data_IF_610009170329
#
_entry.id   IF_610009170329
#
_cell.length_a   1.000
_cell.length_b   1.000
_cell.length_c   1.000
_cell.angle_alpha   90.00
_cell.angle_beta   90.00
_cell.angle_gamma   90.00
#
_symmetry.space_group_name_H-M   'P 1'
#
loop_
_entity.id
_entity.type
_entity.pdbx_description
1 polymer ?
#
# COMPACT_ATOMS: atom_id res chain seq x y z
N UNK A 1 -7.86 -6.70 2.17
CA UNK A 1 -9.33 -6.67 1.47
C UNK A 1 -9.91 -8.10 1.57
N UNK A 2 -10.73 -8.16 2.18
CA UNK A 2 -11.28 -9.62 2.26
C UNK A 2 -12.31 -9.78 0.77
N UNK A 3 -12.48 -10.98 0.68
CA UNK A 3 -13.15 -11.42 -0.52
C UNK A 3 -14.55 -10.59 -0.85
N UNK A 4 -14.88 -9.78 -1.95
CA UNK A 4 -16.36 -9.05 -1.97
C UNK A 4 -16.43 -7.91 -0.54
N UNK A 5 -15.24 -7.28 -0.59
CA UNK A 5 -15.09 -6.34 0.19
C UNK A 5 -14.90 -5.13 -0.44
N UNK A 6 -15.21 -3.86 -0.40
CA UNK A 6 -14.77 -2.72 0.05
C UNK A 6 -14.40 -1.74 0.58
N UNK A 7 -13.55 -1.29 0.58
CA UNK A 7 -12.93 -0.60 1.61
C UNK A 7 -12.70 1.36 1.11
N UNK A 8 -13.28 1.99 2.03
CA UNK A 8 -13.73 3.37 1.67
C UNK A 8 -12.42 4.18 2.40
N UNK A 9 -12.05 5.05 1.87
CA UNK A 9 -11.17 5.98 2.48
C UNK A 9 -12.00 7.51 2.35
N UNK A 10 -11.86 8.45 3.85
CA UNK A 10 -12.88 9.30 3.23
C UNK A 10 -11.58 10.55 3.45
N UNK A 11 -11.98 11.58 3.04
CA UNK A 11 -10.81 12.58 3.02
C UNK A 11 -11.67 14.22 2.61
N UNK A 12 -11.18 15.41 3.45
CA UNK A 12 -12.03 16.54 3.29
C UNK A 12 -10.55 17.49 2.30
N UNK A 13 -10.77 18.34 1.69
CA UNK A 13 -9.81 18.92 1.06
C UNK A 13 -10.40 20.72 1.31
N UNK A 14 -9.24 21.12 1.70
CA UNK A 14 -9.74 22.97 2.41
C UNK A 14 -9.70 23.78 1.22
N UNK A 15 -8.53 23.86 0.26
CA UNK A 15 -8.28 25.06 -0.82
C UNK A 15 -8.34 23.50 -2.30
N UNK A 16 -8.52 23.88 -2.84
CA UNK A 16 -8.46 23.38 -4.55
C UNK A 16 -6.82 22.91 -5.08
N UNK A 17 -6.81 21.61 -4.77
CA UNK A 17 -5.21 20.89 -4.74
C UNK A 17 -5.50 19.76 -5.74
N UNK A 18 -4.44 18.84 -6.23
CA UNK A 18 -4.36 18.00 -6.97
C UNK A 18 -4.01 17.23 -6.09
N UNK A 19 -5.03 15.67 -6.45
CA UNK A 19 -5.23 14.77 -5.19
C UNK A 19 -3.67 14.10 -6.06
N UNK A 20 -3.16 13.09 -5.15
CA UNK A 20 -2.38 11.91 -6.09
C UNK A 20 -2.74 10.78 -5.14
N UNK A 21 -2.90 9.44 -6.03
CA UNK A 21 -2.96 8.83 -5.76
C UNK A 21 -2.41 7.55 -6.03
N UNK A 22 -1.98 5.87 -5.19
CA UNK A 22 -1.27 5.14 -5.98
C UNK A 22 -1.74 3.52 -4.95
N UNK A 23 -1.86 2.80 -5.72
CA UNK A 23 -2.33 1.17 -4.77
C UNK A 23 -0.88 0.70 -5.40
N UNK A 24 -0.31 -0.39 -4.34
CA UNK A 24 0.51 -1.31 -4.72
C UNK A 24 0.15 -2.65 -4.08
N UNK A 25 0.40 -3.77 -4.22
CA UNK A 25 0.27 -5.23 -4.22
C UNK A 25 1.29 -5.74 -4.21
N UNK A 26 1.50 -6.53 -2.51
CA UNK A 26 2.93 -7.13 -2.52
C UNK A 26 3.21 -8.27 -3.76
N UNK A 27 4.38 -8.04 -4.11
CA UNK A 27 5.05 -9.44 -4.93
C UNK A 27 5.06 -10.59 -4.58
N UNK A 28 4.05 -11.45 -4.10
CA UNK A 28 4.04 -12.67 -3.94
C UNK A 28 2.94 -13.85 -4.93
N UNK A 29 3.39 -14.81 -4.65
CA UNK A 29 2.27 -15.73 -5.75
C UNK A 29 1.04 -15.73 -4.93
N UNK A 30 0.46 -15.78 -4.13
CA UNK A 30 -1.11 -15.53 -3.80
C UNK A 30 -1.18 -14.40 -4.77
N UNK A 31 -0.74 -13.03 -5.07
CA UNK A 31 -1.61 -12.17 -5.43
C UNK A 31 -0.56 -11.30 -6.65
N UNK A 32 -0.56 -12.76 -7.36
CA UNK A 32 0.28 -12.63 -8.64
C UNK A 32 -1.02 -11.73 -9.47
N UNK A 33 -2.10 -12.47 -9.75
CA UNK A 33 -3.07 -11.57 -10.18
C UNK A 33 -4.22 -10.76 -9.33
N UNK A 34 -3.10 -10.29 -8.29
CA UNK A 34 -4.91 -9.47 -7.74
C UNK A 34 -4.48 -8.10 -8.00
N UNK A 35 -5.31 -7.52 -8.68
CA UNK A 35 -5.53 -6.27 -9.26
C UNK A 35 -6.17 -5.43 -8.85
N UNK A 36 -6.42 -4.56 -7.66
CA UNK A 36 -7.83 -3.85 -6.96
C UNK A 36 -8.30 -2.75 -8.25
N UNK A 37 -9.06 -2.03 -8.11
CA UNK A 37 -9.62 -0.68 -8.85
C UNK A 37 -9.49 -0.34 -7.72
N UNK A 38 -9.15 1.72 -8.28
CA UNK A 38 -10.00 2.45 -6.96
C UNK A 38 -10.54 2.97 -7.72
N UNK A 39 -11.76 4.00 -6.75
CA UNK A 39 -12.78 4.89 -7.28
C UNK A 39 -12.38 5.97 -6.76
N UNK A 40 -12.78 7.04 -7.30
CA UNK A 40 -12.66 8.68 -6.76
C UNK A 40 -14.06 9.04 -6.54
N UNK A 41 -14.19 9.02 -5.30
CA UNK A 41 -16.30 9.15 -5.28
C UNK A 41 -16.70 10.81 -4.71
N UNK A 42 -17.34 11.99 -5.51
CA UNK A 42 -17.55 12.89 -5.07
C UNK A 42 -18.55 13.63 -5.37
N UNK A 43 -18.73 15.23 -5.77
CA UNK A 43 -19.83 15.71 -6.24
C UNK A 43 -19.41 16.28 -7.46
N UNK A 44 -20.05 16.52 -8.16
CA UNK A 44 -19.93 16.69 -9.57
C UNK A 44 -18.72 15.93 -10.69
N UNK A 45 -19.06 14.53 -10.14
CA UNK A 45 -18.38 13.69 -10.91
C UNK A 45 -19.64 13.22 -11.66
N UNK A 46 -19.38 12.43 -12.87
CA UNK A 46 -20.41 11.63 -13.69
C UNK A 46 -20.97 10.41 -12.75
N UNK A 47 -22.12 9.88 -13.16
CA UNK A 47 -22.44 8.69 -12.34
C UNK A 47 -22.09 7.55 -13.10
N UNK A 48 -21.80 6.42 -12.06
CA UNK A 48 -20.75 5.19 -12.89
C UNK A 48 -21.44 4.25 -12.03
N UNK A 49 -21.57 3.13 -12.89
CA UNK A 49 -22.14 1.76 -12.31
C UNK A 49 -21.10 1.19 -11.85
N UNK A 50 -21.14 0.85 -10.18
CA UNK A 50 -19.74 0.66 -9.48
C UNK A 50 -21.01 -0.18 -8.40
N UNK A 51 -19.79 -1.60 -8.19
CA UNK A 51 -20.42 -2.66 -7.28
C UNK A 51 -20.58 -2.22 -5.86
N UNK A 52 -21.31 -0.86 -5.77
CA UNK A 52 -21.56 -0.59 -4.34
C UNK A 52 -22.36 0.71 -4.31
N UNK A 53 -22.90 0.95 -3.22
CA UNK A 53 -23.63 2.10 -2.80
C UNK A 53 -23.02 3.53 -3.32
N UNK A 54 -23.30 4.30 -4.05
CA UNK A 54 -22.39 5.89 -4.32
C UNK A 54 -22.99 6.88 -3.20
N UNK A 55 -23.02 8.00 -2.18
CA UNK A 55 -23.40 8.36 -1.49
C UNK A 55 -24.21 9.75 -2.43
N UNK A 56 -25.52 9.90 -2.08
CA UNK A 56 -26.83 11.03 -2.48
C UNK A 56 -25.69 12.20 -3.33
N UNK A 57 -26.21 12.60 -4.33
CA UNK A 57 -25.53 13.67 -4.86
C UNK A 57 -23.96 13.81 -5.72
N UNK A 58 -23.61 12.32 -5.50
CA UNK A 58 -22.23 11.95 -5.99
C UNK A 58 -21.97 11.12 -7.09
N UNK A 59 -21.04 11.40 -7.85
CA UNK A 59 -21.11 10.72 -9.18
C UNK A 59 -19.24 9.69 -8.41
N UNK A 60 -18.76 8.52 -9.69
CA UNK A 60 -16.94 8.63 -9.50
C UNK A 60 -16.81 8.63 -10.58
N UNK A 61 -15.24 8.34 -10.69
CA UNK A 61 -14.67 7.82 -11.37
C UNK A 61 -13.85 6.61 -11.01
N UNK A 62 -13.95 5.87 -12.19
CA UNK A 62 -13.25 4.49 -11.92
C UNK A 62 -11.41 4.18 -12.91
N UNK A 63 -10.85 3.78 -11.71
CA UNK A 63 -9.57 3.93 -11.91
C UNK A 63 -9.21 2.47 -11.95
N UNK A 64 -9.47 1.75 -13.38
CA UNK A 64 -8.36 0.32 -12.91
C UNK A 64 -7.25 0.73 -12.85
N UNK A 65 -6.94 -0.83 -12.49
CA UNK A 65 -5.04 -1.29 -12.43
C UNK A 65 -4.50 -1.03 -13.80
N UNK A 66 -3.87 -0.43 -13.70
CA UNK A 66 -2.75 -0.52 -15.28
C UNK A 66 -1.39 -0.39 -14.20
N UNK A 67 -0.63 -1.73 -14.84
CA UNK A 67 0.27 -1.95 -14.63
C UNK A 67 1.67 -0.86 -14.81
N UNK A 68 2.34 -0.42 -13.75
CA UNK A 68 3.87 0.30 -14.14
C UNK A 68 4.77 -0.63 -13.43
N UNK A 69 5.50 -0.43 -12.88
CA UNK A 69 7.24 -1.79 -12.73
C UNK A 69 6.75 -2.36 -11.13
N UNK A 70 7.69 -3.04 -11.17
CA UNK A 70 7.88 -3.57 -9.58
C UNK A 70 8.90 -2.69 -9.13
N UNK A 71 8.21 -2.05 -7.78
CA UNK A 71 8.80 -1.39 -6.85
C UNK A 71 9.48 -2.44 -5.81
N UNK A 72 10.77 -1.99 -5.61
CA UNK A 72 11.41 -1.86 -4.24
C UNK A 72 11.42 -0.90 -3.31
N UNK A 73 10.75 -1.78 -2.44
CA UNK A 73 10.67 -0.24 -0.81
C UNK A 73 12.60 -0.58 -0.24
N UNK A 74 12.95 0.03 0.13
CA UNK A 74 14.56 -0.33 0.42
C UNK A 74 14.48 -0.28 2.10
N UNK A 75 13.56 0.24 2.80
CA UNK A 75 13.32 0.50 4.43
C UNK A 75 13.22 -1.06 4.94
N UNK A 76 11.81 -1.12 4.45
CA UNK A 76 11.41 -2.49 4.56
C UNK A 76 11.77 -3.64 3.84
N UNK A 77 12.27 -3.37 2.97
CA UNK A 77 12.93 -4.62 1.71
C UNK A 77 11.99 -5.37 1.04
N UNK A 78 11.15 -4.80 0.70
CA UNK A 78 9.94 -5.35 0.23
C UNK A 78 9.43 -5.14 -1.04
N UNK A 79 9.00 -5.81 -1.59
CA UNK A 79 8.28 -6.00 -3.66
C UNK A 79 7.29 -5.33 -3.59
N UNK A 80 6.78 -4.51 -4.56
CA UNK A 80 4.94 -4.35 -4.59
C UNK A 80 5.13 -4.33 -6.35
N UNK A 81 4.09 -4.88 -7.17
CA UNK A 81 3.48 -4.61 -8.38
C UNK A 81 2.74 -2.99 -8.05
N UNK A 82 2.93 -2.12 -8.63
CA UNK A 82 2.66 -0.57 -8.81
C UNK A 82 2.08 -0.59 -9.75
N UNK A 83 0.54 0.31 -9.67
CA UNK A 83 -0.78 0.83 -10.51
C UNK A 83 0.10 2.39 -10.95
N UNK A 84 -0.79 2.33 -11.71
CA UNK A 84 -0.37 3.86 -12.55
C UNK A 84 -0.79 4.57 -11.72
N UNK A 85 -0.23 6.00 -11.58
CA UNK A 85 0.01 7.08 -10.89
C UNK A 85 -1.81 7.87 -10.99
N UNK A 86 -2.62 7.65 -9.75
CA UNK A 86 -3.85 8.86 -10.24
C UNK A 86 -3.57 10.46 -9.87
N UNK A 87 -3.78 11.17 -11.09
CA UNK A 87 -3.23 12.74 -10.44
C UNK A 87 -4.85 13.37 -11.28
N UNK A 88 -5.47 14.44 -10.09
CA UNK A 88 -6.61 15.00 -10.39
C UNK A 88 -7.00 16.34 -9.90
N UNK A 89 -6.38 17.35 -10.05
CA UNK A 89 -7.02 18.64 -9.94
C UNK A 89 -8.27 18.33 -9.20
N UNK A 90 -8.70 18.66 -7.61
CA UNK A 90 -10.28 18.56 -7.23
C UNK A 90 -10.25 19.71 -6.25
N UNK A 91 -11.63 20.44 -6.76
CA UNK A 91 -11.72 21.37 -5.53
C UNK A 91 -12.05 21.49 -4.16
N UNK A 92 -12.24 22.57 -3.59
CA UNK A 92 -12.62 22.24 -2.01
C UNK A 92 -13.97 21.40 -1.76
N UNK A 93 -13.51 20.75 -0.91
CA UNK A 93 -14.56 19.67 -0.39
C UNK A 93 -14.89 18.55 -0.27
N UNK A 94 -15.15 17.66 -0.13
CA UNK A 94 -15.71 16.26 0.72
C UNK A 94 -15.62 15.21 -0.44
N UNK A 95 -14.30 14.23 -0.34
CA UNK A 95 -14.01 13.55 -1.24
C UNK A 95 -14.23 11.59 -0.25
N UNK A 96 -14.29 11.00 -1.57
CA UNK A 96 -14.19 9.55 -0.54
C UNK A 96 -13.30 8.55 -2.01
N UNK A 97 -12.79 7.96 -1.84
CA UNK A 97 -11.81 6.99 -2.40
C UNK A 97 -12.21 5.31 -2.00
N UNK A 98 -12.90 4.47 -3.19
CA UNK A 98 -13.11 3.60 -2.76
C UNK A 98 -12.26 2.48 -3.38
N UNK A 99 -11.83 1.33 -2.83
CA UNK A 99 -11.07 0.41 -3.30
C UNK A 99 -11.37 -1.28 -3.14
N UNK A 100 -11.74 -1.74 -4.46
CA UNK A 100 -12.61 -2.59 -4.46
C UNK A 100 -11.95 -3.19 -5.52
N UNK A 101 -11.75 -5.03 -5.64
CA UNK A 101 -11.57 -5.85 -6.61
C UNK A 101 -12.75 -6.56 -7.60
N UNK A 102 -13.11 -6.06 -9.24
CA UNK A 102 -13.95 -6.47 -9.72
C UNK A 102 -14.47 -8.01 -9.93
N UNK A 103 -13.96 -9.12 -9.60
CA UNK A 103 -13.94 -10.70 -9.45
C UNK A 103 -14.13 -10.33 -7.97
N UNK A 104 -14.12 -9.88 -7.07
CA UNK A 104 -14.22 -10.32 -6.09
C UNK A 104 -13.37 -10.50 -5.12
N UNK A 105 -11.98 -10.80 -5.70
CA UNK A 105 -10.81 -11.78 -5.14
C UNK A 105 -10.43 -10.91 -3.92
N UNK A 106 -10.10 -11.58 -2.83
CA UNK A 106 -9.19 -11.18 -1.37
C UNK A 106 -7.69 -10.59 -1.68
N UNK A 107 -7.28 -9.68 -1.41
CA UNK A 107 -5.96 -9.72 -1.77
C UNK A 107 -5.46 -8.43 -0.35
N UNK A 108 -4.42 -8.09 -0.15
CA UNK A 108 -3.55 -7.04 0.44
C UNK A 108 -3.01 -6.20 -0.66
N UNK A 109 -2.97 -4.70 -0.06
CA UNK A 109 -2.87 -3.60 -1.03
C UNK A 109 -2.13 -2.39 -0.20
N UNK A 110 -1.47 -1.64 -0.82
CA UNK A 110 -1.37 -0.16 0.13
C UNK A 110 -2.18 0.61 -1.08
N UNK A 111 -2.17 1.69 -0.60
CA UNK A 111 -2.87 2.57 -0.90
C UNK A 111 -2.07 3.92 -0.37
N UNK A 112 -1.62 4.64 -1.05
CA UNK A 112 -0.56 5.55 -1.33
C UNK A 112 -1.61 7.23 -1.41
N UNK A 113 -2.21 7.88 -0.38
CA UNK A 113 -2.62 9.32 -1.00
C UNK A 113 -1.59 10.64 -0.59
N UNK A 114 -1.47 11.10 -1.47
CA UNK A 114 -0.69 12.63 -1.23
C UNK A 114 0.70 12.21 -1.53
N UNK A 115 1.54 12.96 -1.92
CA UNK A 115 2.82 13.02 -2.25
C UNK A 115 4.18 13.35 -1.39
N UNK A 116 3.91 14.11 0.02
CA UNK A 116 4.43 14.03 0.85
C UNK A 116 4.90 13.40 1.99
N UNK A 117 6.09 12.78 1.97
CA UNK A 117 6.62 12.11 3.44
C UNK A 117 6.76 12.84 4.11
N UNK A 118 6.31 13.32 5.58
CA UNK A 118 6.60 13.49 6.80
C UNK A 118 7.03 12.97 8.10
N UNK A 119 8.89 11.94 7.88
CA UNK A 119 9.20 12.36 9.18
C UNK A 119 9.01 12.64 10.46
N UNK A 120 8.28 12.52 11.32
CA UNK A 120 8.61 13.18 12.63
C UNK A 120 9.65 12.23 13.70
N UNK A 121 10.67 12.71 14.50
CA UNK A 121 11.32 12.36 15.73
C UNK A 121 10.74 11.08 15.95
N UNK A 122 9.45 10.77 16.39
CA UNK A 122 8.66 9.94 17.13
C UNK A 122 8.92 8.83 15.87
N UNK A 123 8.64 9.11 14.85
CA UNK A 123 8.64 7.80 13.85
C UNK A 123 10.22 7.50 13.48
N UNK A 124 10.97 8.21 13.63
CA UNK A 124 12.19 7.88 13.65
C UNK A 124 12.23 6.65 14.95
N UNK A 125 12.32 6.88 16.00
CA UNK A 125 12.34 5.54 17.34
C UNK A 125 10.96 5.12 17.19
N UNK A 126 10.14 4.82 16.35
CA UNK A 126 8.94 3.43 16.00
C UNK A 126 9.66 3.00 15.37
N UNK A 127 10.60 3.49 14.56
CA UNK A 127 10.95 3.06 13.21
C UNK A 127 10.83 0.60 13.24
N UNK A 128 11.55 0.52 14.34
CA UNK A 128 12.03 -0.56 14.76
C UNK A 128 10.68 -1.64 14.50
N UNK A 129 9.58 -0.67 15.50
CA UNK A 129 8.33 -1.55 15.68
C UNK A 129 7.57 -1.40 13.89
N UNK A 130 7.92 -0.34 13.61
CA UNK A 130 7.32 -0.39 12.17
C UNK A 130 7.67 -1.07 11.36
N UNK A 131 8.86 -1.50 10.72
CA UNK A 131 9.61 -2.30 10.39
C UNK A 131 8.78 -4.00 10.15
N UNK A 132 8.84 -4.08 11.98
CA UNK A 132 8.32 -5.28 12.19
C UNK A 132 6.60 -5.37 11.68
N UNK A 133 6.24 -4.56 12.09
CA UNK A 133 4.65 -4.99 11.69
C UNK A 133 4.63 -4.74 10.02
N UNK A 134 4.73 -3.94 8.99
CA UNK A 134 4.93 -3.86 8.00
C UNK A 134 5.36 -5.10 7.50
N UNK A 135 6.83 -5.79 8.02
CA UNK A 135 7.55 -7.18 7.69
C UNK A 135 6.96 -8.19 7.42
N UNK A 136 6.13 -8.52 9.16
CA UNK A 136 5.04 -9.35 9.21
C UNK A 136 3.84 -9.57 8.70
N UNK A 137 3.30 -8.22 8.06
CA UNK A 137 2.15 -8.12 6.83
C UNK A 137 2.37 -8.30 6.00
N UNK A 138 3.31 -8.25 5.26
CA UNK A 138 3.94 -8.67 4.10
C UNK A 138 4.13 -9.93 3.93
N UNK A 139 5.30 -10.25 4.90
CA UNK A 139 5.53 -12.00 4.96
C UNK A 139 5.84 -12.81 6.69
N UNK A 140 5.11 -13.14 7.22
CA UNK A 140 5.64 -13.78 8.52
C UNK A 140 6.93 -14.54 8.39
N UNK A 141 6.54 -15.59 7.42
CA UNK A 141 8.14 -16.24 7.63
C UNK A 141 9.14 -15.89 7.18
N UNK A 142 9.05 -14.91 6.38
CA UNK A 142 10.18 -14.40 5.75
C UNK A 142 10.81 -13.51 6.83
N UNK A 143 9.85 -13.04 7.62
CA UNK A 143 9.83 -11.90 8.40
C UNK A 143 10.96 -12.86 9.60
N UNK A 144 10.17 -13.81 9.96
CA UNK A 144 11.13 -14.92 11.27
C UNK A 144 12.50 -15.41 10.17
N UNK A 145 12.85 -15.89 9.07
CA UNK A 145 13.98 -16.11 8.99
C UNK A 145 15.05 -15.16 8.70
N UNK A 146 14.61 -13.61 8.45
CA UNK A 146 15.50 -12.69 8.56
C UNK A 146 16.25 -12.45 10.03
N UNK A 147 14.64 -11.95 11.16
CA UNK A 147 15.26 -12.05 12.00
C UNK A 147 16.22 -13.38 13.03
N UNK A 148 16.24 -14.52 12.15
CA UNK A 148 17.39 -15.78 13.07
C UNK A 148 18.15 -15.65 12.10
N UNK A 149 18.38 -15.01 10.87
CA UNK A 149 19.50 -15.03 9.76
C UNK A 149 20.55 -14.33 10.59
N UNK A 150 19.99 -13.23 10.99
CA UNK A 150 21.22 -11.90 11.28
C UNK A 150 22.11 -12.62 12.44
N UNK A 151 21.45 -13.22 13.80
CA UNK A 151 22.42 -13.69 14.97
C UNK A 151 22.91 -15.09 14.29
N UNK A 152 22.59 -15.70 13.89
CA UNK A 152 23.23 -16.78 13.14
C UNK A 152 24.83 -16.50 12.54
N UNK A 153 24.15 -15.82 11.28
CA UNK A 153 25.26 -15.56 10.59
C UNK A 153 26.44 -14.66 11.52
N UNK A 154 26.06 -13.70 12.11
CA UNK A 154 27.16 -12.85 13.22
C UNK A 154 27.64 -14.19 14.16
N UNK A 155 27.05 -15.34 14.77
CA UNK A 155 27.67 -16.44 15.72
C UNK A 155 28.67 -17.03 14.91
N UNK A 156 28.59 -17.24 13.64
CA UNK A 156 29.64 -18.03 12.35
C UNK A 156 30.70 -17.43 12.07
N UNK A 157 30.62 -15.89 11.80
CA UNK A 157 31.69 -15.15 11.34
C UNK A 157 32.72 -14.93 12.85
N UNK A 158 31.90 -14.53 13.93
CA UNK A 158 32.54 -14.71 15.20
C UNK A 158 33.61 -16.39 15.40
N UNK A 159 32.45 -17.05 14.85
CA UNK A 159 33.20 -18.57 15.51
C UNK A 159 34.36 -18.78 14.49
N UNK A 160 34.45 -18.45 13.27
CA UNK A 160 35.17 -18.41 12.33
C UNK A 160 36.65 -17.76 12.43
N UNK A 161 36.35 -16.29 12.34
CA UNK A 161 37.58 -15.52 13.44
C UNK A 161 38.08 -16.35 14.64
N UNK A 162 37.41 -16.66 15.52
CA UNK A 162 37.91 -17.52 16.97
C UNK A 162 39.11 -18.42 16.52
N UNK A 163 38.36 -19.00 15.11
CA UNK A 163 39.23 -20.11 14.63
C UNK A 163 40.61 -20.24 13.81
N UNK A 164 40.60 -18.93 12.76
CA UNK A 164 41.77 -18.25 12.55
C UNK A 164 42.93 -17.98 13.04
N UNK A 165 42.22 -17.28 14.38
CA UNK A 165 42.63 -16.61 15.63
C UNK A 165 43.49 -17.64 16.25
N UNK A 166 43.57 -18.86 16.31
CA UNK A 166 44.21 -19.90 17.18
C UNK A 166 44.67 -20.58 16.33
#
# INVERSE_FOLDING_TARGET
MAPGKVHYYHFVILEDQELFAQMLVPVRPRYKDFRPTLALIGPGLPTEEVPFALPSDTGAIILPWEDKEVFFEPFTQTRYYMAQEFRRSLPAGTWNLAVYQPEGKGGKYTLSVGEKEQWKIKDILAFPAMWFRTRWWYSPGQTIAIILAAPAITALLVWLLLRILK
#
